data_IF_018017331613
#
_entry.id   IF_018017331613
#
_cell.length_a   1.000
_cell.length_b   1.000
_cell.length_c   1.000
_cell.angle_alpha   90.00
_cell.angle_beta   90.00
_cell.angle_gamma   90.00
#
_symmetry.space_group_name_H-M   'P 1'
#
loop_
_entity.id
_entity.type
_entity.pdbx_description
1 polymer ?
#
# COMPACT_ATOMS: atom_id res chain seq x y z
N UNK A 1 -64.38 -49.10 -4.78
CA UNK A 1 -63.80 -49.56 -5.95
C UNK A 1 -62.29 -49.05 -5.95
N UNK A 2 -61.28 -49.22 -5.76
CA UNK A 2 -60.61 -50.08 -6.05
C UNK A 2 -60.14 -49.10 -7.51
N UNK A 3 -58.31 -49.12 -7.65
CA UNK A 3 -57.22 -49.78 -7.21
C UNK A 3 -56.23 -48.82 -8.22
N UNK A 4 -55.14 -48.37 -7.77
CA UNK A 4 -53.33 -49.18 -7.65
C UNK A 4 -53.48 -49.07 -8.82
N UNK A 5 -52.47 -49.31 -9.71
CA UNK A 5 -51.08 -49.32 -9.48
C UNK A 5 -50.11 -48.61 -10.28
N UNK A 6 -48.99 -47.29 -10.54
CA UNK A 6 -48.14 -47.77 -9.83
C UNK A 6 -46.86 -48.29 -11.05
N UNK A 7 -45.42 -48.15 -11.57
CA UNK A 7 -44.60 -48.69 -12.07
C UNK A 7 -43.82 -47.41 -12.87
N UNK A 8 -43.03 -47.08 -12.27
CA UNK A 8 -41.06 -47.86 -12.01
C UNK A 8 -40.42 -46.89 -11.07
N UNK A 9 -40.12 -47.04 -9.92
CA UNK A 9 -38.69 -46.78 -8.92
C UNK A 9 -37.44 -47.53 -9.36
N UNK A 10 -36.57 -47.70 -8.75
CA UNK A 10 -35.53 -46.45 -7.98
C UNK A 10 -34.57 -46.20 -8.32
N UNK A 11 -33.35 -45.57 -7.96
CA UNK A 11 -32.63 -45.85 -6.52
C UNK A 11 -32.16 -44.68 -6.26
N UNK A 12 -31.93 -44.73 -4.98
CA UNK A 12 -31.33 -44.32 -3.71
C UNK A 12 -29.83 -43.93 -4.10
N UNK A 13 -29.21 -42.92 -3.41
CA UNK A 13 -27.98 -42.53 -2.31
C UNK A 13 -27.55 -40.85 -2.62
N UNK A 14 -26.64 -40.63 -1.38
CA UNK A 14 -26.65 -40.45 0.01
C UNK A 14 -26.08 -39.12 0.11
N UNK A 15 -26.50 -38.73 1.67
CA UNK A 15 -25.54 -37.65 1.83
C UNK A 15 -24.34 -37.52 2.30
N UNK A 16 -23.07 -36.63 2.49
CA UNK A 16 -22.19 -36.64 3.19
C UNK A 16 -21.46 -35.20 2.78
N UNK A 17 -22.03 -34.18 4.21
CA UNK A 17 -20.54 -33.92 4.91
C UNK A 17 -19.67 -32.86 4.50
N UNK A 18 -19.75 -31.61 5.32
CA UNK A 18 -18.23 -31.18 4.80
C UNK A 18 -16.84 -31.30 5.10
N UNK A 19 -15.80 -30.69 4.30
CA UNK A 19 -14.76 -30.99 4.45
C UNK A 19 -14.15 -29.69 5.19
N UNK A 20 -13.41 -29.92 6.09
CA UNK A 20 -12.55 -29.10 6.72
C UNK A 20 -11.29 -29.30 5.68
N UNK A 21 -10.74 -28.28 5.28
CA UNK A 21 -9.25 -28.19 4.35
C UNK A 21 -8.79 -29.16 5.74
N UNK A 22 -7.80 -30.32 5.23
CA UNK A 22 -7.02 -30.64 6.02
C UNK A 22 -5.41 -30.21 6.50
N UNK A 23 -5.54 -30.18 7.45
CA UNK A 23 -4.16 -29.26 8.27
C UNK A 23 -2.60 -29.98 7.37
N UNK A 24 -2.23 -29.12 6.94
CA UNK A 24 -0.95 -29.14 5.86
C UNK A 24 0.13 -29.39 6.96
N UNK A 25 1.05 -30.70 6.39
CA UNK A 25 1.94 -31.00 7.00
C UNK A 25 3.11 -30.31 6.89
N UNK A 26 4.30 -30.16 7.96
CA UNK A 26 5.33 -29.02 7.85
C UNK A 26 6.88 -29.21 7.26
N UNK A 27 6.71 -29.82 6.20
CA UNK A 27 7.27 -30.30 4.92
C UNK A 27 7.28 -29.46 3.98
N UNK A 28 6.93 -28.29 3.33
CA UNK A 28 6.62 -27.80 2.27
C UNK A 28 6.75 -26.20 2.48
N UNK A 29 7.28 -25.95 3.79
CA UNK A 29 7.96 -24.07 4.24
C UNK A 29 9.47 -24.28 3.07
N UNK A 30 9.40 -24.19 1.97
CA UNK A 30 10.54 -24.29 1.06
C UNK A 30 11.31 -23.08 0.29
N UNK A 31 10.61 -21.36 0.71
CA UNK A 31 10.95 -21.42 -0.17
C UNK A 31 10.96 -19.56 0.88
N UNK A 32 11.46 -19.32 1.83
CA UNK A 32 11.58 -17.97 2.76
C UNK A 32 11.75 -17.04 1.54
N UNK A 33 10.54 -16.83 1.47
CA UNK A 33 10.87 -14.47 1.29
C UNK A 33 11.44 -14.15 2.81
N UNK A 34 12.52 -13.63 2.25
CA UNK A 34 12.90 -12.55 3.68
C UNK A 34 12.04 -11.92 4.04
N UNK A 35 11.85 -11.40 5.46
CA UNK A 35 10.91 -10.19 6.09
C UNK A 35 11.14 -8.92 5.07
N UNK A 36 9.85 -8.40 4.95
CA UNK A 36 10.24 -7.57 3.74
C UNK A 36 11.25 -6.32 4.80
N UNK A 37 12.39 -6.28 4.25
CA UNK A 37 13.25 -5.48 4.84
C UNK A 37 12.53 -3.83 5.19
N UNK A 38 12.38 -3.15 6.64
CA UNK A 38 12.11 -2.23 6.45
C UNK A 38 12.31 -1.05 5.26
N UNK A 39 11.81 0.14 4.88
CA UNK A 39 11.88 0.79 3.55
C UNK A 39 12.94 1.81 3.96
N UNK A 40 13.91 1.98 3.08
CA UNK A 40 15.22 2.70 3.66
C UNK A 40 14.68 4.16 3.41
N UNK A 41 13.13 4.53 2.92
CA UNK A 41 13.05 5.84 2.40
C UNK A 41 12.18 6.17 3.75
N UNK A 42 11.07 5.24 4.12
CA UNK A 42 10.35 5.73 4.80
C UNK A 42 10.07 4.86 6.36
N UNK A 43 10.79 4.27 6.65
CA UNK A 43 11.12 3.25 7.74
C UNK A 43 9.85 2.54 8.16
N UNK A 44 8.89 1.92 7.12
CA UNK A 44 8.27 1.03 7.12
C UNK A 44 8.25 -0.26 6.17
N UNK A 45 6.83 -1.04 6.59
CA UNK A 45 7.04 -2.59 5.51
C UNK A 45 5.87 -2.16 4.73
N UNK A 46 6.55 -2.18 2.98
CA UNK A 46 5.54 -2.17 2.67
C UNK A 46 5.97 -3.13 1.34
N UNK A 47 5.33 -3.28 -0.02
CA UNK A 47 5.67 -3.97 -1.02
C UNK A 47 6.50 -2.77 -2.04
N UNK A 48 6.94 -3.17 -3.04
CA UNK A 48 7.83 -2.16 -4.03
C UNK A 48 6.88 -1.88 -4.87
N UNK A 49 5.17 -2.06 -4.97
CA UNK A 49 4.45 -1.51 -5.62
C UNK A 49 3.04 -0.75 -4.55
N UNK A 50 3.81 -0.83 -3.25
CA UNK A 50 3.07 0.27 -2.33
C UNK A 50 3.29 1.48 -2.52
N UNK A 51 2.36 2.57 -2.08
CA UNK A 51 2.98 3.95 -1.40
C UNK A 51 3.90 4.24 -0.54
N UNK A 52 4.95 4.33 -0.09
CA UNK A 52 5.68 5.13 1.35
C UNK A 52 4.78 5.54 2.11
N UNK A 53 4.62 5.16 3.09
CA UNK A 53 3.38 5.58 4.15
C UNK A 53 4.52 7.01 5.36
N UNK A 54 3.74 7.83 5.53
CA UNK A 54 4.30 8.69 6.65
C UNK A 54 3.21 9.34 7.40
N UNK A 55 3.58 9.39 8.43
CA UNK A 55 2.82 10.13 9.96
C UNK A 55 3.21 11.90 9.86
N UNK A 56 2.36 12.00 8.84
CA UNK A 56 1.85 13.96 8.83
C UNK A 56 1.47 14.59 10.16
N UNK A 57 2.29 15.30 10.82
CA UNK A 57 2.11 15.99 12.16
C UNK A 57 0.87 16.94 11.95
N UNK A 58 0.54 18.16 10.51
CA UNK A 58 -0.15 18.58 10.64
C UNK A 58 -0.88 18.79 9.21
N UNK A 59 -1.97 19.59 9.04
CA UNK A 59 -3.22 18.97 7.91
C UNK A 59 -2.24 19.34 6.51
N UNK A 60 -2.96 18.66 6.15
CA UNK A 60 -1.64 18.51 4.64
C UNK A 60 -3.10 19.52 3.52
N UNK A 61 -2.71 20.60 3.52
CA UNK A 61 -3.33 21.27 1.82
C UNK A 61 -4.06 19.96 0.82
N UNK A 62 -4.96 19.86 0.21
CA UNK A 62 -6.04 19.39 -0.20
C UNK A 62 -5.89 19.22 -1.47
N UNK A 63 -4.97 20.41 -2.06
CA UNK A 63 -4.44 20.17 -3.37
C UNK A 63 -3.44 19.60 -3.48
N UNK A 64 -2.58 19.00 -2.12
CA UNK A 64 -1.64 18.02 -2.69
C UNK A 64 -2.06 16.40 -2.27
N UNK A 65 -2.92 16.39 -2.12
CA UNK A 65 -3.55 15.38 -1.55
C UNK A 65 -3.92 14.24 -3.17
N UNK A 66 -3.85 13.04 -2.62
CA UNK A 66 -4.07 11.95 -4.30
C UNK A 66 -5.58 11.91 -4.20
N UNK A 67 -6.56 11.83 -5.29
CA UNK A 67 -7.83 11.62 -5.39
C UNK A 67 -8.03 10.12 -4.88
N UNK A 68 -7.38 9.37 -5.35
CA UNK A 68 -7.34 7.58 -5.37
C UNK A 68 -6.93 7.84 -4.08
N UNK A 69 -6.05 7.51 -3.22
CA UNK A 69 -5.76 6.95 -2.04
C UNK A 69 -6.43 7.80 -0.75
N UNK A 70 -6.85 9.14 -1.18
CA UNK A 70 -6.59 10.19 -0.19
C UNK A 70 -5.79 10.28 0.71
N UNK A 71 -4.55 10.30 0.36
CA UNK A 71 -3.07 10.48 1.01
C UNK A 71 -2.59 11.55 0.53
N UNK A 72 -1.76 12.34 0.87
CA UNK A 72 -0.44 13.02 0.29
C UNK A 72 0.40 12.46 -0.97
N UNK A 73 0.67 13.27 -2.03
CA UNK A 73 0.79 12.84 -3.06
C UNK A 73 2.51 11.87 -3.17
N UNK A 74 2.79 10.93 -3.31
CA UNK A 74 3.45 9.96 -3.34
C UNK A 74 4.39 9.70 -4.63
N UNK A 75 5.58 10.20 -5.26
CA UNK A 75 5.70 10.09 -6.29
C UNK A 75 4.90 10.33 -7.53
N UNK A 76 4.44 12.19 -7.29
CA UNK A 76 3.23 12.11 -7.93
C UNK A 76 3.33 12.14 -9.75
N UNK A 77 2.45 12.40 -10.35
CA UNK A 77 1.83 12.44 -11.66
C UNK A 77 1.01 13.13 -12.54
N UNK A 78 1.05 13.97 -13.23
CA UNK A 78 0.70 14.73 -13.95
C UNK A 78 -0.05 14.22 -15.17
N UNK A 79 -1.37 14.14 -15.04
CA UNK A 79 -1.90 13.85 -16.11
C UNK A 79 -2.00 14.88 -17.58
N UNK A 80 -2.20 14.16 -18.24
CA UNK A 80 -2.65 15.50 -19.03
C UNK A 80 -4.00 16.38 -19.30
N UNK A 81 -4.68 16.06 -18.78
CA UNK A 81 -6.09 17.12 -18.19
C UNK A 81 -5.99 17.83 -17.44
N UNK A 82 -4.56 18.09 -16.70
CA UNK A 82 -4.54 18.90 -15.15
C UNK A 82 -4.69 18.01 -14.18
N UNK A 83 -4.82 17.10 -13.55
CA UNK A 83 -5.26 16.04 -12.50
C UNK A 83 -3.88 15.56 -12.21
N UNK A 84 -3.42 15.40 -10.77
CA UNK A 84 -1.84 15.13 -10.17
C UNK A 84 -2.45 13.55 -9.04
N UNK A 85 -1.77 12.62 -9.30
CA UNK A 85 -1.93 11.43 -8.88
C UNK A 85 -0.76 11.03 -8.19
N UNK A 86 -0.76 9.53 -6.74
CA UNK A 86 0.00 9.19 -6.82
C UNK A 86 0.49 8.00 -8.42
N UNK A 87 2.24 8.20 -8.67
CA UNK A 87 2.29 7.03 -9.60
C UNK A 87 1.39 5.40 -9.39
N UNK A 88 1.60 4.88 -8.37
CA UNK A 88 1.41 3.55 -8.00
C UNK A 88 0.10 3.63 -8.04
N UNK A 89 -0.96 4.28 -7.39
CA UNK A 89 -2.13 4.37 -7.58
C UNK A 89 -2.45 4.97 -9.04
N UNK A 90 -1.99 5.60 -10.01
CA UNK A 90 -2.55 6.14 -11.66
C UNK A 90 -2.44 4.77 -12.24
N UNK A 91 -0.91 4.09 -11.87
CA UNK A 91 -0.77 2.67 -12.31
C UNK A 91 -1.32 1.90 -12.31
N UNK A 92 -1.99 1.15 -11.16
CA UNK A 92 -3.14 0.58 -10.71
C UNK A 92 -4.20 0.66 -11.38
N UNK A 93 -4.40 2.28 -11.28
CA UNK A 93 -6.30 2.17 -11.40
C UNK A 93 -6.66 2.11 -13.40
N UNK A 94 -5.64 2.43 -13.66
CA UNK A 94 -5.04 2.13 -15.48
C UNK A 94 -4.79 0.82 -15.42
N UNK A 95 -4.48 -0.28 -14.93
CA UNK A 95 -4.22 -1.37 -15.74
C UNK A 95 -6.15 -2.00 -15.69
N UNK A 96 -6.61 -1.32 -15.12
CA UNK A 96 -8.51 -2.28 -15.16
C UNK A 96 -9.56 -0.94 -15.87
N UNK A 97 -8.95 0.36 -16.22
CA UNK A 97 -9.39 1.68 -16.28
C UNK A 97 -8.21 2.43 -17.59
N UNK A 98 -9.08 3.17 -18.69
CA UNK A 98 -8.44 3.99 -19.61
C UNK A 98 -8.75 5.48 -19.52
N UNK A 99 -9.36 5.97 -18.60
CA UNK A 99 -9.52 7.32 -18.06
C UNK A 99 -9.07 8.29 -16.68
N UNK A 100 -9.57 9.32 -16.85
CA UNK A 100 -9.30 9.75 -15.71
C UNK A 100 -9.99 9.63 -14.15
N UNK A 101 -9.30 9.29 -13.45
CA UNK A 101 -10.25 9.18 -12.22
C UNK A 101 -11.74 10.48 -11.99
N UNK A 102 -10.61 11.92 -11.79
CA UNK A 102 -11.76 13.30 -11.24
C UNK A 102 -12.67 13.25 -13.16
N UNK A 103 -11.95 13.31 -14.02
CA UNK A 103 -12.83 14.37 -15.07
C UNK A 103 -13.39 13.41 -16.23
N UNK A 104 -12.74 11.83 -16.13
CA UNK A 104 -13.13 10.96 -16.99
C UNK A 104 -12.68 10.63 -18.17
N UNK A 105 -11.73 12.42 -18.86
CA UNK A 105 -11.13 12.04 -20.29
C UNK A 105 -10.48 10.88 -20.41
N UNK A 106 -10.06 10.21 -21.86
CA UNK A 106 -9.19 9.30 -22.01
C UNK A 106 -7.91 9.29 -21.21
N UNK A 107 -7.07 8.24 -20.57
CA UNK A 107 -5.81 8.60 -20.12
C UNK A 107 -5.24 7.61 -20.02
N UNK A 108 -3.31 7.63 -20.47
CA UNK A 108 -2.64 6.63 -21.02
C UNK A 108 -1.98 6.99 -20.01
N UNK A 109 -1.00 6.01 -18.97
CA UNK A 109 -0.10 6.16 -18.43
C UNK A 109 0.83 6.50 -19.19
N UNK A 110 1.53 6.32 -20.39
CA UNK A 110 2.73 6.80 -21.07
C UNK A 110 2.59 8.14 -21.39
N UNK A 111 1.65 8.72 -21.44
CA UNK A 111 0.74 10.25 -21.51
C UNK A 111 1.14 11.47 -20.65
N UNK A 112 1.47 10.78 -19.24
CA UNK A 112 1.35 11.35 -17.90
C UNK A 112 2.55 11.90 -17.65
N UNK A 113 3.07 12.97 -17.01
CA UNK A 113 4.32 13.66 -17.11
C UNK A 113 4.81 13.53 -15.51
N UNK A 114 5.99 14.07 -15.06
CA UNK A 114 6.13 14.07 -13.65
C UNK A 114 5.81 15.60 -13.16
N UNK A 115 5.59 16.06 -12.19
CA UNK A 115 4.91 17.95 -12.08
C UNK A 115 5.96 18.43 -11.96
N UNK A 116 5.91 19.80 -12.10
CA UNK A 116 6.87 20.79 -12.13
C UNK A 116 7.53 20.60 -10.56
N UNK A 117 8.89 21.13 -10.64
CA UNK A 117 9.69 21.12 -8.82
C UNK A 117 9.34 21.64 -8.04
N UNK A 118 7.83 22.63 -8.46
CA UNK A 118 7.44 23.64 -7.00
C UNK A 118 7.00 22.29 -6.46
N UNK A 119 6.12 21.22 -7.19
CA UNK A 119 5.20 20.39 -6.51
C UNK A 119 6.07 19.33 -5.53
N UNK A 120 6.79 18.75 -5.82
CA UNK A 120 7.93 18.29 -5.49
C UNK A 120 8.52 18.95 -4.01
N UNK A 121 9.16 20.07 -4.30
CA UNK A 121 9.29 20.93 -2.75
C UNK A 121 8.24 21.18 -1.87
N UNK A 122 7.13 21.81 -2.31
CA UNK A 122 6.15 21.80 -1.53
C UNK A 122 5.56 20.62 -0.79
N UNK A 123 5.34 18.98 -1.02
CA UNK A 123 5.19 17.60 -0.71
C UNK A 123 6.23 17.75 0.17
N UNK A 124 7.70 17.72 -0.17
CA UNK A 124 9.42 17.64 0.77
C UNK A 124 9.30 18.49 1.84
N UNK A 125 8.81 19.40 2.22
CA UNK A 125 8.47 20.36 3.15
C UNK A 125 7.10 20.42 4.29
N UNK A 126 6.27 18.93 3.64
CA UNK A 126 5.70 18.84 4.76
C UNK A 126 6.02 18.11 6.02
N UNK A 127 5.65 18.66 7.17
CA UNK A 127 6.35 18.03 8.40
C UNK A 127 5.21 16.52 8.62
N UNK A 128 6.30 15.59 9.24
CA UNK A 128 6.18 14.22 9.66
C UNK A 128 7.16 13.92 10.51
N UNK A 129 6.44 13.21 11.56
CA UNK A 129 7.01 12.69 12.94
C UNK A 129 8.14 11.04 12.13
N UNK A 130 9.21 10.66 13.08
CA UNK A 130 9.78 9.56 12.91
C UNK A 130 8.92 8.55 13.19
N UNK A 131 8.84 7.47 11.90
CA UNK A 131 7.84 6.08 11.98
C UNK A 131 7.92 5.14 13.24
N UNK A 132 9.26 5.56 14.33
CA UNK A 132 9.65 4.64 15.19
C UNK A 132 8.96 5.53 16.22
N UNK A 133 8.02 5.88 16.65
CA UNK A 133 7.93 7.08 17.50
C UNK A 133 7.57 6.52 19.24
N UNK A 134 7.52 5.29 19.52
CA UNK A 134 8.07 4.33 20.69
C UNK A 134 9.67 4.77 20.72
N UNK A 135 10.67 5.21 20.38
CA UNK A 135 11.62 5.33 20.23
C UNK A 135 12.35 6.95 19.66
N UNK A 136 11.83 7.23 19.30
CA UNK A 136 11.72 8.80 18.51
C UNK A 136 10.94 9.62 18.30
N UNK A 137 11.03 11.23 18.89
CA UNK A 137 9.74 12.34 19.42
C UNK A 137 10.30 13.03 18.24
N UNK A 138 11.10 12.90 16.77
CA UNK A 138 11.69 14.20 16.05
C UNK A 138 10.49 14.07 14.83
N UNK A 139 10.26 15.30 15.09
CA UNK A 139 9.58 15.81 13.90
C UNK A 139 10.76 16.35 12.30
N UNK A 140 9.88 16.32 11.56
CA UNK A 140 10.94 16.94 10.32
C UNK A 140 10.40 17.38 9.18
N UNK A 141 11.01 18.00 8.19
CA UNK A 141 10.12 17.83 6.48
C UNK A 141 10.04 16.40 5.81
N UNK A 142 9.40 15.64 5.12
CA UNK A 142 9.65 14.62 4.90
C UNK A 142 10.35 14.08 3.91
N UNK A 143 11.05 14.97 2.90
CA UNK A 143 12.22 14.99 1.94
C UNK A 143 13.21 14.58 2.99
N UNK A 144 13.36 14.28 4.55
CA UNK A 144 14.15 14.33 5.61
C UNK A 144 14.80 13.05 6.26
N UNK A 145 13.15 12.40 6.11
CA UNK A 145 13.07 11.28 6.40
C UNK A 145 14.20 9.90 6.19
N UNK A 146 14.22 9.79 5.09
CA UNK A 146 14.86 9.09 5.03
C UNK A 146 16.65 9.35 5.17
N UNK A 147 17.00 10.41 5.50
CA UNK A 147 18.52 11.00 6.24
C UNK A 147 18.36 10.91 7.16
N UNK A 148 17.35 11.05 8.01
CA UNK A 148 16.95 10.92 9.35
C UNK A 148 16.83 9.31 9.80
N UNK A 149 16.85 8.61 9.01
CA UNK A 149 17.12 7.20 9.84
C UNK A 149 17.93 6.38 9.17
N UNK A 150 18.96 7.28 7.94
CA UNK A 150 20.19 6.28 8.06
C UNK A 150 20.96 7.24 8.81
N UNK A 151 20.98 8.28 9.37
CA UNK A 151 22.29 8.88 10.15
C UNK A 151 21.75 8.85 11.35
N UNK A 152 20.35 8.65 12.02
CA UNK A 152 20.14 9.18 13.87
C UNK A 152 20.85 7.96 14.75
N UNK A 153 22.30 8.22 14.79
CA UNK A 153 23.53 7.81 15.57
C UNK A 153 23.39 8.44 16.72
N UNK A 154 22.15 9.45 16.69
CA UNK A 154 22.85 10.79 18.11
C UNK A 154 21.75 9.98 19.50
N UNK A 155 22.91 10.22 20.85
CA UNK A 155 21.92 9.46 22.24
C UNK A 155 21.78 10.79 22.77
N UNK A 156 20.03 10.44 22.89
CA UNK A 156 19.87 11.10 23.92
C UNK A 156 18.35 10.03 24.13
N UNK A 157 18.57 9.44 25.12
CA UNK A 157 17.48 8.35 25.28
C UNK A 157 16.66 7.43 24.43
N UNK A 158 17.35 6.96 24.24
CA UNK A 158 17.21 5.03 23.10
C UNK A 158 17.01 5.63 21.67
N UNK A 159 17.82 4.79 21.04
CA UNK A 159 17.58 4.71 19.15
C UNK A 159 17.23 4.50 18.22
N UNK A 160 16.44 4.98 17.42
CA UNK A 160 15.90 4.26 16.45
C UNK A 160 17.06 3.37 15.62
N UNK A 161 18.38 3.53 15.61
CA UNK A 161 18.69 2.65 14.74
C UNK A 161 19.11 1.11 15.46
N UNK A 162 18.38 0.69 16.54
CA UNK A 162 18.78 -1.07 17.32
C UNK A 162 17.78 -1.75 16.95
N UNK A 163 16.67 -1.62 16.11
CA UNK A 163 15.63 -2.21 15.36
C UNK A 163 16.29 -3.25 14.20
N UNK A 164 17.60 -2.84 13.61
CA UNK A 164 18.02 -3.73 12.65
C UNK A 164 19.37 -4.84 13.53
N UNK A 165 19.05 -5.44 14.81
CA UNK A 165 20.01 -5.93 15.15
C UNK A 165 19.04 -7.05 16.03
N UNK A 166 17.83 -7.45 15.62
CA UNK A 166 17.25 -8.10 16.38
C UNK A 166 16.25 -9.01 15.68
N UNK A 167 15.97 -9.13 15.03
CA UNK A 167 15.16 -9.75 13.79
C UNK A 167 15.50 -10.63 12.88
#
# INVERSE_FOLDING_TARGET
MSIEEDSIQPEVVMAMAGASAPPLSPSEYGLLSPPPDLCVSCGHIHQLEENHEYLYTDEVDDDLVCHICLQALIRPLDTPCGHTYCQECLTSFLLESDFCPVCRTPLMLQSCRKPSLLVHKLLDKLTVACPFTDFCTDTMARGEVADHIKNSSRPKGESCFSIQAFI
#
